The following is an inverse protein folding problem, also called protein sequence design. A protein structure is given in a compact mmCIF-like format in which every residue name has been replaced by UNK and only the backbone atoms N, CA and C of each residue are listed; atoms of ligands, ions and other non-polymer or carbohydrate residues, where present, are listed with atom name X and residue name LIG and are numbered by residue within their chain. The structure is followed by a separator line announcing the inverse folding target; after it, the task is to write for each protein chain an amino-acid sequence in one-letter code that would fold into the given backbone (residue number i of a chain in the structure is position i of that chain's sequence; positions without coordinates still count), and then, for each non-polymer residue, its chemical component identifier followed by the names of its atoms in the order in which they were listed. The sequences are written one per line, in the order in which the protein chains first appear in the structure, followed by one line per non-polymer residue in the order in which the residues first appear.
data_IF_121589687714
#
_entry.id   IF_121589687714
#
_cell.length_a   1.000
_cell.length_b   1.000
_cell.length_c   1.000
_cell.angle_alpha   90.00
_cell.angle_beta   90.00
_cell.angle_gamma   90.00
#
_symmetry.space_group_name_H-M   'P 1'
#
loop_
_entity.id
_entity.type
_entity.pdbx_description
1 polymer ?
#
# COMPACT_ATOMS: atom_id res chain seq x y z
N UNK A 1 17.63 1.52 13.52
CA UNK A 1 16.36 1.75 13.35
C UNK A 1 15.75 1.10 12.44
N UNK A 2 14.90 -0.05 12.38
CA UNK A 2 14.50 -0.79 11.40
C UNK A 2 13.12 -1.08 11.32
N UNK A 3 11.96 -0.44 10.25
CA UNK A 3 10.81 -0.59 10.16
C UNK A 3 9.98 -0.48 9.38
N UNK A 4 9.17 -1.59 8.63
CA UNK A 4 8.80 -1.34 7.36
C UNK A 4 7.50 -1.07 7.78
N UNK A 5 6.88 -0.03 7.41
CA UNK A 5 5.35 0.79 7.24
C UNK A 5 5.04 0.24 5.99
N UNK A 6 3.62 -0.24 6.58
CA UNK A 6 2.70 -0.63 5.19
C UNK A 6 0.82 -0.10 5.47
N UNK A 7 0.59 0.20 3.97
CA UNK A 7 -0.67 0.20 3.74
C UNK A 7 -1.19 -0.79 2.63
N UNK A 8 -2.31 -1.38 2.90
CA UNK A 8 -2.92 -2.34 2.29
C UNK A 8 -4.41 -2.21 1.55
N UNK A 9 -4.09 -2.09 0.21
CA UNK A 9 -5.39 -2.70 -0.98
C UNK A 9 -5.84 -3.88 -0.71
N UNK A 10 -7.30 -4.38 -1.16
CA UNK A 10 -7.13 -5.59 -2.03
C UNK A 10 -7.53 -5.03 -2.81
N UNK A 11 -7.21 -6.63 -3.68
CA UNK A 11 -7.31 -6.42 -5.14
C UNK A 11 -7.98 -8.24 -5.21
N UNK A 12 -8.48 -8.03 -6.47
CA UNK A 12 -9.71 -9.25 -6.51
C UNK A 12 -9.43 -9.98 -7.71
N UNK A 13 -9.11 -10.68 -8.09
CA UNK A 13 -8.51 -11.68 -8.46
C UNK A 13 -10.33 -12.63 -8.67
N UNK A 14 -10.49 -12.91 -10.05
CA UNK A 14 -11.48 -13.93 -10.60
C UNK A 14 -10.95 -15.54 -9.78
N UNK A 15 -9.76 -15.72 -9.52
CA UNK A 15 -9.66 -17.19 -8.68
C UNK A 15 -9.18 -16.87 -7.53
N UNK A 16 -8.81 -17.62 -6.17
CA UNK A 16 -8.57 -17.65 -5.19
C UNK A 16 -7.69 -19.10 -5.36
N UNK A 17 -6.48 -19.46 -5.41
CA UNK A 17 -5.63 -20.15 -5.44
C UNK A 17 -5.77 -21.37 -3.93
N UNK A 18 -6.04 -22.02 -4.55
CA UNK A 18 -6.44 -23.85 -3.25
C UNK A 18 -4.79 -23.78 -2.54
N UNK A 19 -4.99 -24.73 -1.09
CA UNK A 19 -4.27 -24.55 -0.22
C UNK A 19 -2.81 -23.66 -0.36
N UNK A 20 -3.31 -22.34 -0.48
CA UNK A 20 -1.80 -21.48 -0.51
C UNK A 20 -2.88 -20.62 0.61
N UNK A 21 -1.46 -19.62 1.05
CA UNK A 21 -1.63 -19.21 2.03
C UNK A 21 -2.10 -17.87 2.21
N UNK A 22 -3.48 -17.60 3.41
CA UNK A 22 -4.47 -16.62 3.05
C UNK A 22 -3.75 -15.03 3.56
N UNK A 23 -4.10 -14.02 3.13
CA UNK A 23 -3.21 -13.05 2.91
C UNK A 23 -3.33 -12.16 4.50
N UNK A 24 -3.99 -12.89 5.18
CA UNK A 24 -3.64 -12.41 6.74
C UNK A 24 -2.35 -12.14 7.77
N UNK A 25 -2.29 -13.94 7.33
CA UNK A 25 -1.24 -14.28 7.87
C UNK A 25 0.17 -13.63 7.00
N UNK A 26 -0.17 -13.50 5.76
CA UNK A 26 1.14 -12.47 4.82
C UNK A 26 0.92 -11.34 5.78
N UNK A 27 -0.03 -10.52 6.03
CA UNK A 27 0.46 -9.15 6.68
C UNK A 27 1.32 -9.34 7.71
N UNK A 28 0.96 -10.45 8.31
CA UNK A 28 1.44 -10.33 9.48
C UNK A 28 2.69 -10.45 9.28
N UNK A 29 3.32 -11.28 8.56
CA UNK A 29 5.00 -11.55 8.17
C UNK A 29 5.81 -10.34 7.49
N UNK A 30 4.19 -9.87 7.17
CA UNK A 30 4.96 -8.32 6.27
C UNK A 30 5.30 -7.54 7.61
N UNK A 31 4.83 -7.27 9.12
CA UNK A 31 5.39 -6.51 9.78
C UNK A 31 6.73 -7.10 10.45
N UNK A 32 7.13 -7.89 10.02
CA UNK A 32 8.64 -8.71 10.79
C UNK A 32 9.79 -8.13 9.58
N UNK A 33 9.07 -7.88 8.62
CA UNK A 33 10.14 -7.78 7.36
C UNK A 33 10.89 -6.37 7.62
N UNK A 34 12.72 -6.75 7.57
CA UNK A 34 13.45 -6.19 8.33
C UNK A 34 14.03 -4.84 7.03
N UNK A 35 14.57 -5.39 5.90
CA UNK A 35 14.90 -4.71 4.50
C UNK A 35 14.04 -5.59 3.24
N UNK A 36 14.50 -4.58 2.04
CA UNK A 36 13.55 -4.89 1.15
C UNK A 36 13.89 -6.19 0.18
N UNK A 37 14.72 -7.22 0.51
CA UNK A 37 15.31 -8.00 0.24
C UNK A 37 14.90 -9.54 0.73
N UNK A 38 14.37 -8.99 2.04
CA UNK A 38 13.33 -10.01 2.54
C UNK A 38 12.08 -10.20 2.54
N UNK A 39 11.83 -9.24 2.27
CA UNK A 39 10.39 -8.51 1.84
C UNK A 39 10.39 -9.08 0.45
N UNK A 40 11.20 -8.83 -1.01
CA UNK A 40 10.99 -9.49 -2.23
C UNK A 40 10.97 -11.56 -2.05
N UNK A 41 11.90 -11.57 -0.90
CA UNK A 41 11.79 -12.67 -0.75
C UNK A 41 10.29 -13.47 -0.36
N UNK A 42 9.89 -12.55 0.81
CA UNK A 42 8.62 -13.00 1.33
C UNK A 42 7.51 -13.04 0.12
N UNK A 43 7.29 -12.17 -0.52
CA UNK A 43 6.18 -12.15 -1.76
C UNK A 43 6.67 -13.02 -2.31
N UNK A 44 7.55 -13.16 -2.77
CA UNK A 44 8.46 -13.93 -4.32
C UNK A 44 8.48 -15.50 -4.03
N UNK A 45 8.32 -16.26 -2.86
CA UNK A 45 8.67 -17.66 -2.27
C UNK A 45 7.47 -17.80 -1.69
N UNK A 46 6.61 -17.08 -1.24
CA UNK A 46 5.09 -17.46 -0.14
C UNK A 46 4.32 -17.73 -1.27
N UNK A 47 3.15 -18.68 -0.88
CA UNK A 47 2.23 -19.35 -2.50
C UNK A 47 1.19 -18.27 -1.30
N UNK A 48 1.39 -17.55 -2.14
CA UNK A 48 -0.14 -16.17 -1.53
C UNK A 48 -1.44 -16.91 -2.39
N UNK A 49 -2.57 -16.97 -1.70
CA UNK A 49 -4.02 -17.38 -2.22
C UNK A 49 -5.01 -16.18 -2.61
N UNK A 50 -4.91 -15.44 -2.74
CA UNK A 50 -5.87 -13.68 -3.66
C UNK A 50 -4.72 -12.87 -3.20
N UNK A 51 -5.15 -12.03 -4.13
CA UNK A 51 -3.95 -10.42 -4.48
C UNK A 51 -4.79 -9.45 -3.70
N UNK A 52 -3.33 -8.67 -3.60
CA UNK A 52 -3.38 -7.36 -2.84
C UNK A 52 -2.43 -6.78 -3.68
N UNK A 53 -2.66 -5.18 -3.08
CA UNK A 53 -1.48 -4.71 -3.18
C UNK A 53 -0.82 -4.29 -2.24
N UNK A 54 0.42 -3.90 -1.63
CA UNK A 54 1.52 -3.06 -0.99
C UNK A 54 2.07 -2.22 -1.18
N UNK A 55 1.74 -1.22 -0.10
CA UNK A 55 2.15 0.50 -0.44
C UNK A 55 2.74 0.87 0.81
N UNK A 56 4.04 0.73 0.59
CA UNK A 56 4.72 1.09 1.91
C UNK A 56 6.28 1.69 2.10
N UNK A 57 7.19 1.83 3.23
CA UNK A 57 8.49 1.88 2.89
C UNK A 57 9.25 1.89 3.87
N UNK A 58 11.22 1.45 4.11
CA UNK A 58 11.31 1.12 5.44
C UNK A 58 11.62 2.57 6.10
N UNK A 59 11.23 2.81 7.02
CA UNK A 59 12.34 3.67 8.37
C UNK A 59 13.40 3.04 9.11
N UNK A 60 14.25 3.83 7.71
CA UNK A 60 16.42 3.52 7.97
C UNK A 60 16.90 4.96 8.99
N UNK A 61 17.06 4.14 10.18
CA UNK A 61 18.18 4.79 11.49
C UNK A 61 19.38 5.55 10.69
N UNK A 62 20.00 4.89 9.91
CA UNK A 62 21.18 5.50 8.95
C UNK A 62 20.76 6.74 8.08
N UNK A 63 21.54 7.72 8.64
CA UNK A 63 21.06 9.49 7.86
C UNK A 63 21.14 9.96 6.46
N UNK A 64 22.28 8.53 5.56
CA UNK A 64 22.79 8.42 4.90
C UNK A 64 21.67 7.71 3.86
N UNK A 65 20.88 6.80 4.29
CA UNK A 65 20.16 5.92 3.11
C UNK A 65 18.58 6.79 3.43
N UNK A 66 18.76 7.16 1.65
CA UNK A 66 17.29 7.77 1.20
C UNK A 66 16.24 6.82 1.30
N UNK A 67 14.78 7.20 1.96
CA UNK A 67 14.00 6.04 2.41
C UNK A 67 13.05 6.46 0.96
N UNK A 68 12.70 5.98 0.07
CA UNK A 68 11.81 5.63 -1.08
C UNK A 68 10.55 4.64 -0.64
N UNK A 69 9.60 4.84 -1.17
CA UNK A 69 8.42 4.12 -1.08
C UNK A 69 8.15 3.37 -2.28
N UNK A 70 7.71 2.00 -1.95
CA UNK A 70 7.62 0.78 -2.57
C UNK A 70 6.18 0.80 -2.15
N UNK A 71 6.13 0.28 -3.88
CA UNK A 71 4.47 -0.69 -4.12
C UNK A 71 4.66 -1.81 -4.99
N UNK A 72 3.78 -2.97 -4.26
CA UNK A 72 3.93 -4.31 -4.50
C UNK A 72 2.42 -4.64 -5.44
N UNK A 73 2.17 -5.01 -6.28
CA UNK A 73 1.11 -5.51 -7.07
C UNK A 73 1.34 -7.06 -7.21
N UNK A 74 0.42 -7.77 -6.02
CA UNK A 74 0.82 -9.58 -6.38
C UNK A 74 -0.78 -10.17 -6.54
N UNK A 75 -0.63 -11.38 -7.06
CA UNK A 75 -1.51 -12.27 -6.74
C UNK A 75 -0.82 -13.95 -7.52
N UNK A 76 -2.21 -15.18 -7.13
CA UNK A 76 -2.06 -16.15 -7.88
C UNK A 76 -1.91 -16.31 -9.20
N UNK A 77 -0.09 -16.37 -9.24
CA UNK A 77 -0.58 -17.63 -10.54
C UNK A 77 -0.99 -18.78 -10.58
N UNK A 78 -2.22 -18.72 -11.61
CA UNK A 78 -3.14 -19.87 -12.01
C UNK A 78 -2.90 -20.12 -13.61
N UNK A 79 -2.60 -19.58 -14.53
CA UNK A 79 -2.13 -19.95 -15.82
C UNK A 79 -0.98 -21.08 -15.84
N UNK A 80 -0.05 -21.43 -14.84
CA UNK A 80 0.78 -22.96 -14.90
C UNK A 80 -0.18 -23.82 -14.89
N UNK A 81 -0.44 -24.57 -15.90
CA UNK A 81 -1.69 -25.95 -16.00
C UNK A 81 -0.57 -26.83 -14.93
N UNK A 82 0.88 -26.91 -14.60
CA UNK A 82 1.29 -27.21 -13.27
C UNK A 82 0.78 -26.53 -11.78
N UNK A 83 -0.60 -26.78 -11.05
CA UNK A 83 -0.75 -26.01 -9.98
C UNK A 83 -0.06 -26.64 -9.34
N UNK A 84 1.86 -26.95 -8.95
CA UNK A 84 2.76 -27.16 -8.39
C UNK A 84 3.66 -25.84 -8.34
N UNK A 85 3.18 -25.16 -9.33
CA UNK A 85 4.03 -23.86 -9.29
C UNK A 85 3.66 -22.69 -7.96
N UNK A 86 4.12 -23.24 -7.00
CA UNK A 86 3.81 -22.17 -5.73
C UNK A 86 4.40 -20.49 -6.10
N UNK A 87 4.69 -20.13 -7.12
CA UNK A 87 4.85 -18.89 -7.55
C UNK A 87 3.73 -17.79 -7.47
N UNK A 88 4.16 -16.28 -7.36
CA UNK A 88 2.73 -15.56 -7.61
C UNK A 88 3.45 -14.60 -8.61
N UNK A 89 2.53 -13.77 -9.65
CA UNK A 89 2.47 -12.88 -10.16
C UNK A 89 2.76 -11.72 -9.16
N UNK A 90 3.80 -11.06 -9.38
CA UNK A 90 4.62 -10.24 -9.28
C UNK A 90 5.21 -8.43 -9.90
N UNK A 91 4.53 -7.54 -9.98
CA UNK A 91 4.99 -6.10 -9.94
C UNK A 91 5.38 -5.42 -9.09
N UNK A 92 6.40 -4.94 -8.86
CA UNK A 92 7.15 -3.98 -8.49
C UNK A 92 7.23 -2.28 -8.49
N UNK A 93 6.64 -1.39 -7.46
CA UNK A 93 7.29 -0.10 -8.11
C UNK A 93 7.84 0.43 -7.47
N UNK A 94 8.88 1.20 -7.32
CA UNK A 94 9.30 2.52 -6.56
C UNK A 94 9.12 3.93 -7.08
N UNK A 95 8.94 4.38 -5.80
CA UNK A 95 7.99 5.88 -5.83
C UNK A 95 9.38 6.59 -5.72
N UNK A 96 10.29 7.88 -6.21
CA UNK A 96 10.86 8.35 -6.40
C UNK A 96 10.69 9.82 -6.36
N UNK A 97 11.37 10.55 -5.68
CA UNK A 97 11.26 12.03 -6.15
C UNK A 97 12.71 12.18 -7.16
N UNK A 98 13.04 13.48 -7.40
CA UNK A 98 13.64 13.69 -8.57
C UNK A 98 15.05 13.23 -8.55
N UNK A 99 15.89 14.05 -7.30
CA UNK A 99 17.28 13.71 -6.74
C UNK A 99 17.19 12.32 -6.90
N UNK A 100 16.44 10.88 -5.87
CA UNK A 100 16.61 9.90 -6.06
C UNK A 100 16.13 9.41 -7.66
N UNK A 101 15.49 9.62 -8.18
CA UNK A 101 15.46 9.05 -9.64
C UNK A 101 16.99 9.28 -10.21
N UNK A 102 17.50 10.62 -10.44
CA UNK A 102 18.73 10.86 -10.62
C UNK A 102 20.01 10.21 -10.37
N UNK A 103 20.36 9.65 -9.35
CA UNK A 103 20.95 8.71 -8.44
C UNK A 103 20.43 7.58 -8.89
N UNK A 104 19.47 6.87 -9.06
CA UNK A 104 19.22 5.55 -9.69
C UNK A 104 19.61 5.04 -10.86
N UNK A 105 20.92 4.59 -10.16
CA UNK A 105 21.02 3.31 -11.53
C UNK A 105 20.06 2.21 -11.70
N UNK A 106 19.73 2.11 -12.95
CA UNK A 106 18.64 1.15 -13.49
C UNK A 106 19.10 0.16 -13.33
N UNK A 107 19.60 -0.86 -12.68
CA UNK A 107 19.80 -2.00 -12.27
C UNK A 107 18.99 -3.15 -12.89
N UNK A 108 17.37 -2.87 -13.10
CA UNK A 108 16.83 -4.08 -13.51
C UNK A 108 15.53 -3.84 -14.19
N UNK A 109 15.59 -4.58 -15.15
CA UNK A 109 14.39 -3.28 -16.36
C UNK A 109 13.13 -3.98 -16.01
N UNK A 110 12.73 -5.08 -15.10
CA UNK A 110 11.37 -5.54 -14.22
C UNK A 110 11.05 -4.36 -13.41
N UNK A 111 11.51 -3.50 -12.63
CA UNK A 111 10.97 -2.56 -11.79
C UNK A 111 10.82 -1.22 -12.25
N UNK A 112 8.95 -1.14 -12.19
CA UNK A 112 8.41 0.21 -12.30
C UNK A 112 8.80 1.15 -11.47
N UNK A 113 9.19 2.70 -12.23
CA UNK A 113 9.40 4.19 -11.25
C UNK A 113 8.22 4.83 -11.67
N UNK A 114 8.22 5.38 -10.33
CA UNK A 114 7.10 6.24 -10.61
C UNK A 114 7.61 7.65 -9.75
N UNK A 115 7.11 8.95 -9.84
CA UNK A 115 7.84 10.09 -9.76
C UNK A 115 7.09 10.75 -8.68
N UNK A 116 7.47 10.96 -7.47
CA UNK A 116 7.14 11.58 -6.47
C UNK A 116 5.56 11.16 -5.67
N UNK A 117 4.34 10.67 -6.13
CA UNK A 117 3.48 10.17 -5.55
C UNK A 117 2.56 9.04 -6.69
N UNK A 118 2.26 8.27 -5.65
CA UNK A 118 1.13 7.15 -6.29
C UNK A 118 0.07 6.97 -5.18
N UNK A 119 -1.29 6.39 -6.53
CA UNK A 119 -2.35 6.19 -5.56
C UNK A 119 -1.98 5.47 -6.41
N UNK A 120 -3.49 4.65 -5.37
CA UNK A 120 -3.69 2.82 -5.47
C UNK A 120 -4.73 2.65 -5.09
N UNK A 121 -6.20 1.73 -5.74
CA UNK A 121 -7.21 2.19 -5.61
C UNK A 121 -7.56 0.44 -5.39
N UNK A 122 -9.02 -0.08 -5.40
CA UNK A 122 -9.01 -1.92 -4.93
C UNK A 122 -9.04 -2.80 -6.91
N UNK A 123 -8.30 -2.34 -7.63
CA UNK A 123 -7.71 -2.64 -8.85
C UNK A 123 -6.46 -3.10 -9.30
N UNK A 124 -6.28 -4.03 -10.22
CA UNK A 124 -4.86 -4.04 -11.07
C UNK A 124 -4.49 -3.02 -11.94
N UNK A 125 -3.53 -2.32 -11.43
CA UNK A 125 -2.88 -1.05 -12.69
C UNK A 125 -1.60 -2.06 -13.44
N UNK A 126 -0.94 -2.62 -12.57
CA UNK A 126 0.46 -3.29 -13.59
C UNK A 126 0.27 -4.75 -13.92
N UNK A 127 -0.42 -5.62 -12.84
CA UNK A 127 -0.47 -6.66 -13.70
C UNK A 127 -2.30 -7.08 -14.39
N UNK A 128 -2.63 -6.07 -14.87
CA UNK A 128 -3.74 -5.91 -16.14
C UNK A 128 -3.54 -6.81 -17.01
N UNK A 129 -4.47 -7.47 -17.54
CA UNK A 129 -3.84 -9.06 -18.20
C UNK A 129 -2.99 -9.90 -18.00
N UNK A 130 -2.45 -10.03 -16.55
CA UNK A 130 -1.27 -11.20 -16.56
C UNK A 130 -2.64 -11.61 -15.34
N UNK A 131 -3.51 -11.21 -14.75
CA UNK A 131 -4.56 -11.67 -14.13
C UNK A 131 -5.90 -11.27 -13.97
N UNK A 132 -6.68 -12.37 -14.22
CA UNK A 132 -8.56 -12.00 -14.44
C UNK A 132 -8.76 -11.45 -13.37
N UNK A 133 -9.58 -10.40 -13.63
CA UNK A 133 -9.97 -9.88 -12.40
C UNK A 133 -11.43 -10.13 -12.05
N UNK A 134 -12.54 -10.51 -10.87
CA UNK A 134 -13.71 -10.38 -10.76
C UNK A 134 -14.31 -9.45 -11.40
N UNK A 135 -15.22 -9.18 -12.06
CA UNK A 135 -15.61 -8.15 -12.54
C UNK A 135 -15.30 -6.48 -12.10
N UNK A 136 -15.09 -5.88 -13.05
CA UNK A 136 -14.01 -4.90 -12.51
C UNK A 136 -15.21 -4.08 -11.60
N UNK A 137 -14.53 -3.68 -10.47
CA UNK A 137 -15.08 -3.17 -9.39
C UNK A 137 -15.42 -1.61 -9.97
N UNK A 138 -16.48 -1.32 -10.00
CA UNK A 138 -16.88 -0.17 -10.55
C UNK A 138 -16.41 1.36 -10.35
N UNK A 139 -16.51 0.85 -8.31
CA UNK A 139 -16.31 1.71 -7.64
C UNK A 139 -15.07 2.26 -7.24
N UNK A 140 -13.82 1.24 -7.00
CA UNK A 140 -12.63 1.59 -7.55
C UNK A 140 -11.90 2.45 -8.78
N UNK A 141 -12.98 2.19 -10.25
CA UNK A 141 -12.78 2.97 -11.10
C UNK A 141 -12.54 4.68 -11.19
N UNK A 142 -14.17 4.68 -10.50
CA UNK A 142 -14.47 6.03 -9.90
C UNK A 142 -13.68 6.93 -9.20
N UNK A 143 -13.11 6.07 -8.34
CA UNK A 143 -12.14 6.66 -7.24
C UNK A 143 -11.10 6.68 -7.65
N UNK A 144 -10.39 6.14 -8.42
CA UNK A 144 -9.06 6.17 -9.35
C UNK A 144 -9.51 7.59 -10.27
N UNK A 145 -10.66 7.68 -11.30
CA UNK A 145 -10.55 8.84 -12.03
C UNK A 145 -10.60 9.70 -11.15
N UNK A 146 -11.81 9.83 -10.05
CA UNK A 146 -11.49 10.82 -9.12
C UNK A 146 -10.32 11.15 -8.26
N UNK A 147 -9.42 10.25 -7.76
CA UNK A 147 -8.19 10.65 -7.46
C UNK A 147 -6.97 11.77 -8.88
N UNK A 148 -7.23 11.39 -9.70
CA UNK A 148 -6.87 12.15 -11.15
C UNK A 148 -7.49 13.57 -11.16
N UNK A 149 -8.69 13.44 -10.85
CA UNK A 149 -9.06 14.81 -10.93
C UNK A 149 -8.42 15.86 -9.87
N UNK A 150 -7.87 15.01 -8.95
CA UNK A 150 -6.45 16.34 -7.93
C UNK A 150 -5.27 16.62 -8.20
N UNK A 151 -4.85 15.69 -9.23
CA UNK A 151 -3.42 16.45 -9.97
C UNK A 151 -2.62 15.66 -9.09
N UNK A 152 -1.40 16.68 -8.93
CA UNK A 152 -0.49 15.99 -8.25
C UNK A 152 -0.38 15.98 -6.96
N UNK A 153 -0.46 14.73 -6.16
CA UNK A 153 0.00 15.09 -4.31
C UNK A 153 1.37 15.46 -3.86
N UNK A 154 1.54 16.91 -3.73
CA UNK A 154 2.58 17.35 -3.10
C UNK A 154 3.06 17.53 -2.04
N UNK A 155 1.86 17.64 -0.70
CA UNK A 155 1.89 17.50 0.53
C UNK A 155 0.69 17.17 1.57
N UNK A 156 1.12 17.10 2.39
CA UNK A 156 0.47 16.22 3.36
C UNK A 156 -1.11 16.65 3.24
N UNK A 157 -1.32 18.15 3.02
CA UNK A 157 -2.72 18.78 3.02
C UNK A 157 -3.67 18.19 1.80
N UNK A 158 -2.89 17.96 0.49
CA UNK A 158 -3.53 17.65 -0.41
C UNK A 158 -3.74 16.15 -0.38
N UNK A 159 -3.39 15.25 -0.01
CA UNK A 159 -3.29 13.81 0.40
C UNK A 159 -4.59 13.62 1.54
N UNK A 160 -4.48 14.55 2.56
CA UNK A 160 -5.69 14.56 3.70
C UNK A 160 -7.14 15.14 3.13
N UNK A 161 -6.98 16.35 2.27
CA UNK A 161 -8.23 16.71 1.11
C UNK A 161 -8.55 15.61 0.57
N UNK A 162 -7.57 14.76 -0.50
CA UNK A 162 -8.28 13.84 -1.24
C UNK A 162 -8.85 12.42 -0.73
N UNK A 163 -8.10 11.86 0.47
CA UNK A 163 -8.33 10.79 1.40
C UNK A 163 -10.02 11.45 2.30
N UNK A 164 -10.37 12.53 2.25
CA UNK A 164 -11.26 13.26 2.57
C UNK A 164 -12.75 13.37 1.63
N UNK A 165 -12.07 13.23 0.41
CA UNK A 165 -12.73 13.47 -0.46
C UNK A 165 -14.61 12.99 -0.92
N UNK A 166 -15.62 13.49 -0.68
CA UNK A 166 -16.83 12.77 -0.79
C UNK A 166 -17.95 13.31 -2.36
N UNK A 167 -17.10 14.16 -3.00
CA UNK A 167 -17.29 14.49 -4.33
C UNK A 167 -18.28 13.80 -5.20
N UNK A 168 -18.09 12.42 -5.21
CA UNK A 168 -19.23 11.66 -6.18
C UNK A 168 -19.68 11.08 -4.87
N UNK A 169 -21.21 11.24 -5.33
CA UNK A 169 -22.01 11.25 -4.35
C UNK A 169 -22.22 9.60 -4.17
N UNK A 170 -22.46 8.38 -5.62
CA UNK A 170 -22.59 7.19 -4.81
C UNK A 170 -21.02 6.37 -4.75
N UNK A 171 -19.92 6.73 -5.12
CA UNK A 171 -18.66 5.79 -4.71
C UNK A 171 -17.53 7.39 -4.48
N UNK A 172 -18.07 7.82 -3.40
CA UNK A 172 -17.17 8.97 -2.85
C UNK A 172 -15.86 8.14 -2.30
N UNK A 173 -14.70 9.23 -2.46
CA UNK A 173 -13.55 8.23 -1.52
C UNK A 173 -13.37 8.04 -0.04
N UNK A 174 -13.93 9.11 0.68
CA UNK A 174 -14.37 8.87 1.97
C UNK A 174 -15.77 8.43 1.92
N UNK A 175 -15.76 7.14 2.55
CA UNK A 175 -17.41 6.90 2.40
C UNK A 175 -17.97 7.09 3.90
N UNK A 176 -19.06 7.67 3.90
CA UNK A 176 -20.46 7.49 5.24
C UNK A 176 -21.44 6.95 4.74
N UNK A 177 -21.90 5.86 5.75
CA UNK A 177 -23.05 4.69 5.32
C UNK A 177 -24.35 5.34 5.12
N UNK A 178 -24.42 6.61 4.82
CA UNK A 178 -25.52 7.35 4.13
C UNK A 178 -25.55 7.06 2.96
N UNK A 179 -24.42 7.27 2.32
CA UNK A 179 -24.25 7.50 1.21
C UNK A 179 -23.72 6.16 0.45
N UNK A 180 -24.00 4.59 0.47
CA UNK A 180 -24.00 3.58 0.21
C UNK A 180 -24.92 2.54 0.44
N UNK A 181 -25.94 1.65 -0.86
CA UNK A 181 -26.61 0.98 -0.51
C UNK A 181 -25.46 -0.52 0.75
N UNK A 182 -24.56 -0.67 0.32
CA UNK A 182 -23.68 -1.70 0.62
C UNK A 182 -23.51 -1.73 1.85
N UNK A 183 -23.99 -0.38 2.66
CA UNK A 183 -23.23 -0.22 4.61
C UNK A 183 -22.38 -0.55 4.77
N UNK A 184 -20.93 0.32 3.64
CA UNK A 184 -19.04 0.49 3.95
C UNK A 184 -19.56 1.44 4.65
N UNK A 185 -18.05 1.61 5.05
CA UNK A 185 -17.85 2.56 5.48
C UNK A 185 -16.36 3.39 5.50
N UNK A 186 -15.70 4.45 5.11
CA UNK A 186 -14.18 4.39 5.67
C UNK A 186 -13.91 4.69 7.32
N UNK A 187 -13.37 3.14 7.94
CA UNK A 187 -13.30 3.99 9.91
C UNK A 187 -12.30 5.07 10.06
N UNK A 188 -11.31 5.00 9.32
CA UNK A 188 -10.63 5.84 10.00
C UNK A 188 -9.24 6.52 8.62
N UNK A 189 -8.86 7.53 8.65
CA UNK A 189 -7.35 7.46 7.82
C UNK A 189 -5.75 7.43 8.85
N UNK A 190 -4.94 7.09 7.86
CA UNK A 190 -4.32 6.65 8.53
C UNK A 190 -2.50 7.26 7.72
N UNK A 191 -2.08 8.08 8.47
CA UNK A 191 -1.13 9.07 7.75
C UNK A 191 0.08 8.72 8.97
N UNK A 192 1.20 7.80 7.99
CA UNK A 192 2.59 7.89 8.48
C UNK A 192 3.31 8.90 7.99
N UNK A 193 4.35 9.57 8.73
CA UNK A 193 4.97 10.39 8.28
C UNK A 193 6.66 9.79 8.76
N UNK A 194 7.29 9.86 7.80
CA UNK A 194 8.62 9.28 7.57
C UNK A 194 9.56 9.76 7.73
N UNK A 195 9.49 11.40 8.19
CA UNK A 195 10.59 12.53 8.51
C UNK A 195 10.43 12.76 10.33
N UNK A 196 9.14 12.36 10.34
CA UNK A 196 8.81 12.49 12.10
C UNK A 196 8.67 11.28 13.01
N UNK A 197 8.54 10.07 12.12
CA UNK A 197 8.67 9.41 12.83
C UNK A 197 7.40 8.56 13.55
N UNK A 198 6.07 9.16 12.80
CA UNK A 198 4.84 9.38 13.20
C UNK A 198 3.60 8.31 12.81
N UNK A 199 2.81 7.71 13.49
CA UNK A 199 2.17 7.48 12.93
C UNK A 199 0.79 7.97 13.50
N UNK A 200 -0.38 8.53 12.71
CA UNK A 200 -1.23 9.72 12.88
C UNK A 200 -2.39 9.24 12.51
N UNK A 201 -4.02 8.75 13.20
CA UNK A 201 -4.96 8.52 13.05
C UNK A 201 -6.36 9.41 12.89
N UNK A 202 -6.86 9.56 12.30
CA UNK A 202 -7.87 9.92 11.78
C UNK A 202 -9.19 9.35 11.96
N UNK A 203 -10.07 9.53 12.81
CA UNK A 203 -11.58 8.82 13.06
C UNK A 203 -12.07 9.57 11.93
N UNK A 204 -12.68 10.22 12.41
CA UNK A 204 -13.12 11.59 11.28
C UNK A 204 -12.78 12.03 9.35
N UNK A 205 -13.21 12.75 9.04
CA UNK A 205 -13.26 12.66 7.69
C UNK A 205 -11.89 14.05 7.74
N UNK A 206 -11.01 13.75 7.55
CA UNK A 206 -9.75 14.83 7.97
C UNK A 206 -9.72 15.74 6.95
N UNK A 207 -10.21 16.23 5.95
CA UNK A 207 -10.55 17.13 4.82
C UNK A 207 -11.53 18.12 5.96
N UNK A 208 -12.39 17.88 6.69
CA UNK A 208 -13.26 18.81 7.32
C UNK A 208 -12.83 18.62 8.70
N UNK A 209 -12.37 17.85 9.44
CA UNK A 209 -11.54 17.91 10.62
C UNK A 209 -10.12 17.75 10.30
N UNK A 210 -9.17 18.26 10.78
CA UNK A 210 -7.75 17.79 10.82
C UNK A 210 -7.07 17.53 12.12
N UNK A 211 -7.99 17.72 12.92
CA UNK A 211 -7.29 17.39 14.67
C UNK A 211 -7.32 15.15 14.32
N UNK A 212 -6.15 15.07 14.94
CA UNK A 212 -5.59 13.63 14.57
C UNK A 212 -6.42 13.02 16.04
N UNK A 213 -7.01 12.10 16.15
CA UNK A 213 -7.65 11.05 17.13
C UNK A 213 -6.49 10.66 17.47
N UNK A 214 -5.74 10.20 17.32
CA UNK A 214 -4.27 9.45 18.28
C UNK A 214 -2.87 10.06 17.20
N UNK A 215 -1.82 10.17 17.61
CA UNK A 215 -0.71 10.38 17.39
C UNK A 215 0.28 9.57 18.07
N UNK A 216 1.15 8.55 17.32
CA UNK A 216 2.05 7.62 17.75
C UNK A 216 3.27 7.77 17.70
N UNK A 217 4.39 8.29 18.43
CA UNK A 217 5.65 8.57 18.11
C UNK A 217 6.61 6.98 18.06
N UNK A 218 6.54 6.49 16.78
CA UNK A 218 7.20 5.15 16.35
C UNK A 218 8.87 4.82 17.01
N UNK A 219 9.71 6.34 17.20
CA UNK A 219 11.01 6.07 17.55
C UNK A 219 10.65 5.48 19.14
N UNK A 220 9.59 5.66 19.30
CA UNK A 220 9.77 5.78 20.98
C UNK A 220 9.47 4.62 21.32
N UNK A 221 8.69 3.47 20.42
CA UNK A 221 8.21 2.22 20.73
C UNK A 221 8.86 1.52 20.49
N UNK A 222 10.41 1.71 20.14
CA UNK A 222 11.19 1.00 19.61
C UNK A 222 12.36 0.95 20.72
N UNK A 223 12.83 1.88 21.10
CA UNK A 223 13.66 2.36 22.39
C UNK A 223 12.97 1.36 23.78
N UNK A 224 12.27 0.52 23.45
CA UNK A 224 11.44 0.15 24.67
C UNK A 224 12.10 -1.26 25.07
N UNK A 225 12.37 -1.96 23.65
CA UNK A 225 12.76 -3.02 23.59
C UNK A 225 13.99 -2.85 23.56
N UNK A 226 15.24 -2.48 23.25
CA UNK A 226 16.12 -2.31 23.68
C UNK A 226 16.98 -2.37 25.20
N UNK A 227 15.53 -2.04 26.11
CA UNK A 227 16.24 -2.33 27.60
C UNK A 227 15.81 -3.23 28.14
N UNK A 228 15.24 -4.34 27.41
CA UNK A 228 14.66 -5.71 28.11
C UNK A 228 15.91 -6.48 27.46
N UNK A 229 16.98 -6.65 27.39
CA UNK A 229 17.68 -7.69 26.57
C UNK A 229 19.48 -6.81 27.54
N UNK A 230 19.10 -6.90 28.84
CA UNK A 230 20.04 -7.14 29.70
C UNK A 230 19.83 -8.04 30.90
#
# INVERSE_FOLDING_TARGET
MYGFVIALNALHPNYIGESRIPRQIINRALLSVVDENELDKLLRETPIAYGFCINGGFFRADNNQQCYLLNYELGPNLNSHDNMTNKNFISKCLVLNNEQYEQYQKKNDDVCIVLNYLLHYNHYERLQGSIVERAALLSSRNRARRGLEFGEIRTEKDALTLLGDRADEKFPIFIIPETNENNTATLCTAHFNFHTYQLIIYRNNPKDNSEPHLVYNLANLWKQNDKTEK
#
